data_IF_938602179462
#
_entry.id   IF_938602179462
#
_cell.length_a   1.000
_cell.length_b   1.000
_cell.length_c   1.000
_cell.angle_alpha   90.00
_cell.angle_beta   90.00
_cell.angle_gamma   90.00
#
_symmetry.space_group_name_H-M   'P 1'
#
loop_
_entity.id
_entity.type
_entity.pdbx_description
1 polymer ?
#
# COMPACT_ATOMS: atom_id res chain seq x y z
N UNK A 1 25.76 -69.57 -34.33
CA UNK A 1 26.88 -68.99 -33.83
C UNK A 1 26.83 -67.55 -34.53
N UNK A 2 26.16 -66.14 -34.00
CA UNK A 2 26.98 -65.56 -33.26
C UNK A 2 27.68 -64.66 -34.44
N UNK A 3 28.11 -63.47 -34.93
CA UNK A 3 27.60 -62.26 -34.00
C UNK A 3 26.76 -60.99 -34.95
N UNK A 4 26.14 -60.19 -35.37
CA UNK A 4 25.36 -59.04 -35.68
C UNK A 4 26.37 -58.00 -34.57
N UNK A 5 26.82 -56.72 -35.24
CA UNK A 5 27.66 -55.73 -34.77
C UNK A 5 26.69 -54.55 -34.77
N UNK A 6 26.10 -54.45 -33.96
CA UNK A 6 24.96 -53.18 -33.49
C UNK A 6 25.76 -52.20 -33.16
N UNK A 7 26.02 -50.85 -34.21
CA UNK A 7 26.87 -49.55 -33.70
C UNK A 7 25.30 -48.98 -32.35
N UNK A 8 26.30 -48.95 -31.42
CA UNK A 8 25.65 -48.27 -30.18
C UNK A 8 25.72 -46.92 -30.11
N UNK A 9 24.80 -45.63 -30.68
CA UNK A 9 24.67 -44.82 -30.04
C UNK A 9 25.10 -44.58 -28.57
N UNK A 10 25.71 -43.59 -27.97
CA UNK A 10 25.69 -43.80 -26.99
C UNK A 10 25.02 -42.21 -26.31
N UNK A 11 23.84 -42.47 -26.22
CA UNK A 11 22.72 -41.29 -25.56
C UNK A 11 23.86 -40.98 -23.78
N UNK A 12 24.46 -39.39 -24.22
CA UNK A 12 25.09 -38.78 -22.83
C UNK A 12 23.66 -38.20 -22.27
N UNK A 13 23.35 -39.02 -21.47
CA UNK A 13 22.41 -38.28 -20.17
C UNK A 13 22.83 -37.78 -19.29
N UNK A 14 22.89 -36.45 -19.48
CA UNK A 14 23.15 -35.20 -18.92
C UNK A 14 21.81 -35.05 -17.49
N UNK A 15 22.22 -36.03 -16.51
CA UNK A 15 21.59 -35.68 -15.09
C UNK A 15 21.29 -34.18 -15.24
N UNK A 16 21.00 -32.87 -15.40
CA UNK A 16 20.72 -32.35 -14.94
C UNK A 16 20.02 -31.88 -13.28
N UNK A 17 20.90 -32.07 -12.28
CA UNK A 17 19.96 -32.13 -11.06
C UNK A 17 20.09 -30.26 -10.74
N UNK A 18 18.90 -30.26 -11.80
CA UNK A 18 18.09 -28.77 -11.57
C UNK A 18 17.38 -29.23 -9.57
N UNK A 19 18.73 -28.60 -8.28
CA UNK A 19 18.06 -28.67 -7.04
C UNK A 19 17.11 -27.04 -7.31
N UNK A 20 15.79 -27.70 -7.87
CA UNK A 20 14.80 -26.97 -7.39
C UNK A 20 14.74 -26.11 -5.87
N UNK A 21 16.06 -25.51 -5.53
CA UNK A 21 15.43 -24.50 -4.24
C UNK A 21 14.27 -24.59 -3.97
N UNK A 22 13.48 -24.59 -2.95
CA UNK A 22 12.26 -24.28 -2.86
C UNK A 22 12.11 -22.76 -2.64
N UNK A 23 11.75 -22.41 -3.38
CA UNK A 23 11.31 -20.92 -3.62
C UNK A 23 10.33 -20.56 -2.16
N UNK A 24 11.37 -20.06 -0.95
CA UNK A 24 10.43 -20.54 0.58
C UNK A 24 8.91 -20.00 0.48
N UNK A 25 8.00 -20.23 0.25
CA UNK A 25 6.54 -19.80 0.18
C UNK A 25 7.02 -18.73 1.47
N UNK A 26 6.70 -17.48 1.21
CA UNK A 26 6.87 -16.50 1.93
C UNK A 26 5.27 -16.50 2.29
N UNK A 27 5.06 -17.19 3.86
CA UNK A 27 3.62 -17.46 4.40
C UNK A 27 2.92 -16.46 4.76
N UNK A 28 1.79 -15.96 4.46
CA UNK A 28 0.36 -15.17 5.15
C UNK A 28 1.33 -14.65 6.33
N UNK A 29 1.28 -13.27 6.11
CA UNK A 29 1.64 -12.67 7.37
C UNK A 29 0.52 -11.49 6.81
N UNK A 30 -1.03 -11.72 7.51
CA UNK A 30 -1.41 -10.57 7.61
C UNK A 30 -0.87 -9.80 8.52
N UNK A 31 -1.74 -8.83 9.76
CA UNK A 31 -1.74 -8.49 10.41
C UNK A 31 -0.82 -9.34 11.24
N UNK A 32 0.13 -8.91 11.49
CA UNK A 32 0.93 -10.07 12.83
C UNK A 32 0.40 -11.26 13.64
N UNK A 33 0.47 -12.07 13.55
CA UNK A 33 -0.18 -12.75 13.72
C UNK A 33 -0.19 -12.47 15.90
N UNK A 34 -0.86 -12.46 16.15
CA UNK A 34 -1.59 -11.77 17.60
C UNK A 34 -1.87 -10.11 17.47
N UNK A 35 -2.31 -9.93 16.84
CA UNK A 35 -2.47 -7.99 16.80
C UNK A 35 -4.07 -7.80 16.30
N UNK A 36 -4.30 -6.67 17.04
CA UNK A 36 -5.70 -6.02 17.04
C UNK A 36 -5.43 -4.72 16.51
N UNK A 37 -6.60 -4.40 15.97
CA UNK A 37 -7.10 -2.88 15.78
C UNK A 37 -7.80 -2.27 16.41
N UNK A 38 -7.74 -0.75 16.89
CA UNK A 38 -8.11 -0.21 17.71
C UNK A 38 -8.56 1.25 17.01
N UNK A 39 -9.96 1.91 17.36
CA UNK A 39 -10.29 3.07 17.01
C UNK A 39 -10.48 3.62 17.63
N UNK A 40 -9.68 5.01 18.56
CA UNK A 40 -10.48 5.28 19.59
C UNK A 40 -11.45 6.50 19.56
N UNK A 41 -11.51 7.15 18.23
CA UNK A 41 -13.19 7.84 18.14
C UNK A 41 -14.41 7.58 18.50
N UNK A 42 -14.37 5.99 17.87
CA UNK A 42 -15.73 5.19 17.97
C UNK A 42 -16.57 4.77 19.00
N UNK A 43 -15.46 4.47 20.37
CA UNK A 43 -15.67 4.00 21.54
C UNK A 43 -15.74 5.45 22.59
N UNK A 44 -15.45 6.66 22.09
CA UNK A 44 -15.22 7.84 23.03
C UNK A 44 -13.86 7.68 24.05
N UNK A 45 -13.28 6.50 24.01
CA UNK A 45 -12.18 6.16 24.64
C UNK A 45 -11.23 5.75 23.89
N UNK A 46 -9.90 6.86 24.47
CA UNK A 46 -8.30 6.45 23.96
C UNK A 46 -7.83 5.06 24.43
N UNK A 47 -8.09 4.47 25.72
CA UNK A 47 -7.58 3.50 26.20
C UNK A 47 -8.80 2.41 25.77
N UNK A 48 -8.23 1.37 25.26
CA UNK A 48 -9.03 0.34 25.29
C UNK A 48 -8.49 -0.92 25.70
N UNK A 49 -9.51 -1.51 26.37
CA UNK A 49 -9.28 -3.32 26.93
C UNK A 49 -9.33 -4.10 26.07
N UNK A 50 -8.71 -4.37 25.32
CA UNK A 50 -8.32 -6.09 24.42
C UNK A 50 -8.05 -6.90 25.31
N UNK A 51 -8.90 -8.24 25.05
CA UNK A 51 -8.44 -9.88 25.22
C UNK A 51 -6.99 -9.86 23.59
N UNK A 52 -6.52 -10.21 24.22
CA UNK A 52 -5.06 -10.97 22.86
C UNK A 52 -5.58 -12.27 23.20
N UNK A 53 -5.50 -13.24 22.20
CA UNK A 53 -5.95 -14.45 21.99
C UNK A 53 -4.24 -15.17 22.33
N UNK A 54 -3.73 -15.23 23.25
CA UNK A 54 -2.85 -16.45 23.65
C UNK A 54 -3.04 -16.93 25.02
N UNK A 55 -3.03 -18.45 24.31
CA UNK A 55 -3.47 -19.32 25.40
C UNK A 55 -2.21 -19.81 26.10
N UNK A 56 -1.11 -19.37 26.27
CA UNK A 56 -0.01 -19.26 26.85
C UNK A 56 0.42 -18.60 28.10
N UNK A 57 -0.09 -17.07 28.46
CA UNK A 57 -0.01 -16.56 29.46
C UNK A 57 -1.05 -16.49 29.69
N UNK A 58 -1.73 -16.67 31.09
CA UNK A 58 -3.23 -16.84 31.57
C UNK A 58 -3.72 -15.31 31.28
N UNK A 59 -4.80 -15.19 30.45
CA UNK A 59 -6.19 -14.50 29.97
C UNK A 59 -5.74 -13.21 30.69
N UNK A 60 -4.72 -11.99 31.08
CA UNK A 60 -4.51 -10.66 31.27
C UNK A 60 -4.84 -9.95 30.49
N UNK A 61 -5.96 -9.09 30.20
CA UNK A 61 -6.48 -8.24 29.76
C UNK A 61 -5.66 -6.95 29.35
N UNK A 62 -4.88 -6.64 27.77
CA UNK A 62 -4.25 -5.61 28.09
C UNK A 62 -4.93 -4.22 27.52
N UNK A 63 -4.57 -3.25 28.57
CA UNK A 63 -4.85 -2.29 28.50
C UNK A 63 -4.15 -1.00 27.30
N UNK A 64 -4.42 -1.05 25.84
CA UNK A 64 -3.75 -0.02 25.04
C UNK A 64 -4.28 0.64 25.02
N UNK A 65 -3.57 2.35 24.78
CA UNK A 65 -3.76 3.49 24.67
C UNK A 65 -3.01 3.89 22.67
N UNK A 66 -3.69 4.38 22.06
CA UNK A 66 -3.21 4.72 20.68
C UNK A 66 -2.10 5.95 20.84
N UNK A 67 -1.22 5.95 20.31
CA UNK A 67 -0.18 6.79 20.24
C UNK A 67 -0.86 8.42 19.81
N UNK A 68 -0.48 9.51 20.27
CA UNK A 68 -1.23 11.11 19.80
C UNK A 68 -0.93 11.63 18.53
N UNK A 69 0.05 10.63 18.16
CA UNK A 69 0.33 11.04 16.42
C UNK A 69 -0.83 9.68 15.74
N UNK A 70 -1.30 8.56 16.18
CA UNK A 70 -2.64 8.44 15.44
C UNK A 70 -4.05 8.42 16.00
N UNK A 71 -4.86 9.09 16.28
CA UNK A 71 -5.50 9.80 17.21
C UNK A 71 -6.72 8.84 16.67
N UNK A 72 -6.97 8.39 15.62
CA UNK A 72 -8.10 7.95 15.11
C UNK A 72 -8.18 6.39 15.11
N UNK A 73 -6.88 5.45 14.87
CA UNK A 73 -6.65 4.47 14.78
C UNK A 73 -5.13 3.96 14.84
N UNK A 74 -5.35 2.46 15.32
CA UNK A 74 -3.83 2.02 16.34
C UNK A 74 -3.82 0.58 15.79
N UNK A 75 -2.52 -0.29 15.48
CA UNK A 75 -2.30 -1.37 16.28
C UNK A 75 -1.90 -1.69 17.28
N UNK A 76 -2.38 -2.79 18.02
CA UNK A 76 -1.67 -4.05 19.30
C UNK A 76 -1.41 -4.68 18.64
N UNK A 77 -0.35 -4.68 19.42
CA UNK A 77 1.02 -6.11 19.17
C UNK A 77 0.79 -7.02 20.35
N UNK A 78 -0.07 -7.90 20.40
CA UNK A 78 -0.10 -8.97 21.78
C UNK A 78 1.19 -9.75 21.63
N UNK A 79 1.87 -10.52 22.81
CA UNK A 79 1.03 -10.30 24.31
C UNK A 79 1.80 -9.10 24.95
N UNK A 80 2.67 -8.77 23.66
CA UNK A 80 3.40 -7.56 24.30
C UNK A 80 2.65 -6.09 24.84
N UNK A 81 1.30 -5.64 24.07
CA UNK A 81 0.42 -4.70 24.86
C UNK A 81 0.93 -3.45 24.05
N UNK A 82 2.01 -3.37 22.93
CA UNK A 82 2.38 -2.28 22.41
C UNK A 82 1.80 -1.59 21.07
N UNK A 83 1.45 -0.82 21.62
CA UNK A 83 0.33 -0.02 19.96
C UNK A 83 1.64 0.85 19.18
N UNK A 84 1.14 0.22 18.09
CA UNK A 84 1.65 1.29 17.07
C UNK A 84 0.97 2.14 16.15
N UNK A 85 0.89 3.19 15.71
CA UNK A 85 0.19 3.54 14.41
C UNK A 85 0.31 2.65 12.76
N UNK A 86 -0.22 2.57 12.38
CA UNK A 86 -0.35 1.61 10.77
C UNK A 86 0.64 1.95 10.19
N UNK A 87 0.96 3.90 10.58
CA UNK A 87 2.05 4.72 9.47
C UNK A 87 3.53 4.04 10.11
N UNK A 88 3.58 3.39 11.13
CA UNK A 88 4.95 3.38 11.83
C UNK A 88 5.46 1.64 11.55
N UNK A 89 4.59 0.91 10.98
CA UNK A 89 5.24 -0.63 10.90
C UNK A 89 4.93 -1.74 10.00
N UNK A 90 4.13 -1.04 8.69
CA UNK A 90 4.16 -2.29 7.30
C UNK A 90 5.21 -1.30 6.48
N UNK A 91 5.38 -2.41 5.60
CA UNK A 91 6.05 -2.18 4.37
C UNK A 91 5.01 -1.74 3.37
N UNK A 92 5.38 -0.79 2.43
CA UNK A 92 4.38 -0.16 1.53
C UNK A 92 3.60 0.68 2.05
N UNK A 93 3.57 1.60 3.20
CA UNK A 93 3.21 2.40 4.09
C UNK A 93 3.49 3.87 3.18
N UNK A 94 2.58 4.70 3.32
CA UNK A 94 2.71 6.15 2.94
C UNK A 94 1.58 7.04 4.00
N UNK A 95 2.23 8.02 4.53
CA UNK A 95 1.53 8.24 5.80
C UNK A 95 2.16 10.18 5.96
N UNK A 96 1.46 11.32 6.12
CA UNK A 96 2.11 12.31 5.74
C UNK A 96 2.14 12.97 4.78
N UNK A 97 3.66 13.88 4.71
CA UNK A 97 4.41 14.38 3.74
C UNK A 97 5.39 13.09 3.66
N UNK A 98 4.69 12.54 2.22
CA UNK A 98 4.41 11.88 1.70
C UNK A 98 5.77 10.42 2.02
N UNK A 99 5.67 10.07 3.52
CA UNK A 99 7.07 8.96 3.80
C UNK A 99 6.60 7.67 3.07
N UNK A 100 7.28 7.05 2.79
CA UNK A 100 7.12 5.88 2.04
C UNK A 100 7.99 4.74 3.31
N UNK A 101 7.39 3.34 3.65
CA UNK A 101 8.10 2.52 3.81
C UNK A 101 8.62 1.39 2.80
N UNK A 102 9.76 1.42 2.22
CA UNK A 102 10.20 0.20 1.30
C UNK A 102 9.91 -1.56 2.04
N UNK A 103 10.11 -2.14 0.90
CA UNK A 103 9.99 -3.45 1.41
C UNK A 103 11.02 -4.09 2.06
N UNK A 104 12.03 -3.61 2.30
CA UNK A 104 13.66 -3.41 2.81
C UNK A 104 13.10 -2.63 4.56
N UNK A 105 11.92 -2.27 5.32
CA UNK A 105 11.82 -2.13 5.92
C UNK A 105 12.16 -0.41 6.46
N UNK A 106 12.85 0.37 5.14
CA UNK A 106 13.54 1.73 5.33
C UNK A 106 12.78 2.56 5.26
N UNK A 107 12.41 3.72 5.88
CA UNK A 107 11.51 4.70 5.64
C UNK A 107 12.37 5.82 4.63
N UNK A 108 11.77 6.32 3.76
CA UNK A 108 11.92 7.10 2.74
C UNK A 108 11.39 8.30 2.65
N UNK A 109 11.22 9.56 1.83
CA UNK A 109 10.14 10.88 1.57
C UNK A 109 10.55 10.07 0.34
N UNK A 110 9.15 10.71 -0.73
CA UNK A 110 9.21 10.99 -1.92
C UNK A 110 8.65 12.12 -2.43
N UNK A 111 8.91 13.39 -2.37
CA UNK A 111 8.52 15.04 -2.39
C UNK A 111 7.37 15.09 -3.49
N UNK A 112 7.65 14.75 -4.68
CA UNK A 112 6.52 14.81 -5.70
C UNK A 112 6.70 16.18 -6.74
N UNK A 113 5.18 16.47 -6.45
CA UNK A 113 5.18 17.94 -7.03
C UNK A 113 3.55 18.31 -6.77
N UNK A 114 3.34 19.42 -6.32
CA UNK A 114 2.01 20.11 -6.24
C UNK A 114 1.00 19.39 -8.00
N UNK A 115 -0.38 18.87 -7.53
CA UNK A 115 -1.08 18.83 -8.59
C UNK A 115 -0.20 17.67 -10.06
N UNK A 116 0.19 17.02 -9.63
CA UNK A 116 0.84 15.66 -10.42
C UNK A 116 0.73 14.12 -10.19
N UNK A 117 0.82 13.59 -11.13
CA UNK A 117 0.59 12.08 -10.93
C UNK A 117 2.16 11.09 -11.00
N UNK A 118 1.93 10.74 -10.09
CA UNK A 118 3.71 9.77 -9.86
C UNK A 118 3.28 8.58 -9.95
N UNK A 119 3.99 7.74 -11.17
CA UNK A 119 3.94 5.84 -10.67
C UNK A 119 4.55 5.04 -9.33
N UNK A 120 3.71 5.12 -8.57
CA UNK A 120 4.09 4.61 -7.05
C UNK A 120 4.65 2.99 -7.42
N UNK A 121 3.81 2.24 -8.01
CA UNK A 121 4.37 0.93 -8.18
C UNK A 121 3.87 0.53 -10.16
N UNK A 122 5.07 0.18 -10.57
CA UNK A 122 4.87 -0.57 -12.02
C UNK A 122 5.34 -1.97 -11.81
N UNK A 123 4.62 -3.08 -12.73
CA UNK A 123 4.60 -4.10 -12.93
C UNK A 123 3.97 -4.37 -13.76
N UNK A 124 4.36 -5.87 -14.51
CA UNK A 124 3.63 -6.33 -15.42
C UNK A 124 2.08 -6.14 -15.48
N UNK A 125 1.64 -6.94 -14.54
CA UNK A 125 0.10 -7.24 -14.38
C UNK A 125 -0.35 -6.04 -13.21
N UNK A 126 0.26 -4.89 -12.67
CA UNK A 126 -0.10 -4.26 -11.59
C UNK A 126 0.52 -2.69 -12.51
N UNK A 127 -0.21 -1.70 -12.08
CA UNK A 127 0.40 -0.27 -12.33
C UNK A 127 -0.59 0.48 -11.38
N UNK A 128 0.03 1.31 -10.12
CA UNK A 128 -0.39 2.37 -9.28
C UNK A 128 0.27 3.74 -9.54
N UNK A 129 -0.21 4.56 -9.91
CA UNK A 129 -0.19 6.43 -9.36
C UNK A 129 -0.48 6.68 -8.53
N UNK A 130 -0.28 7.66 -8.06
CA UNK A 130 -0.37 8.32 -6.72
C UNK A 130 -0.78 9.94 -7.37
N UNK A 131 -2.06 10.56 -7.20
CA UNK A 131 -1.82 11.73 -7.34
C UNK A 131 -1.54 12.80 -6.03
N UNK A 132 -0.73 13.81 -6.69
CA UNK A 132 0.07 14.38 -5.10
C UNK A 132 -1.14 15.64 -5.12
N UNK A 133 -1.75 16.42 -4.06
CA UNK A 133 -1.66 17.85 -3.92
C UNK A 133 -0.78 18.08 -2.91
N UNK A 134 -0.73 19.38 -2.75
CA UNK A 134 0.64 20.09 -1.99
C UNK A 134 -0.01 21.68 -1.69
N UNK A 135 1.04 22.34 -0.83
CA UNK A 135 0.86 24.00 -0.64
C UNK A 135 2.20 24.54 -0.36
N UNK A 136 2.10 25.83 -0.71
CA UNK A 136 3.20 26.14 -1.19
C UNK A 136 3.60 27.34 0.54
N UNK A 137 4.52 26.68 0.84
CA UNK A 137 4.54 28.20 2.29
C UNK A 137 5.18 29.15 1.24
N UNK A 138 5.32 30.15 1.40
CA UNK A 138 6.07 31.85 0.36
C UNK A 138 7.74 31.79 1.01
N UNK A 139 7.73 31.24 2.04
CA UNK A 139 9.20 31.38 2.80
C UNK A 139 9.88 30.21 2.69
N UNK A 140 9.19 29.13 2.04
CA UNK A 140 10.11 27.91 1.73
C UNK A 140 10.05 27.60 -0.39
N UNK A 141 11.42 26.85 -0.31
CA UNK A 141 11.70 26.56 -1.54
C UNK A 141 10.90 25.83 -2.13
N UNK A 142 10.13 24.82 -1.58
CA UNK A 142 9.73 23.42 -2.00
C UNK A 142 8.00 23.92 -1.54
N UNK A 143 6.85 22.86 -2.38
CA UNK A 143 6.03 22.56 -2.15
C UNK A 143 5.97 21.01 -0.88
N UNK A 144 5.24 21.37 -0.31
CA UNK A 144 4.86 19.79 1.04
C UNK A 144 3.50 19.55 0.28
N UNK A 145 3.40 18.21 0.17
CA UNK A 145 2.80 17.40 -0.72
C UNK A 145 2.26 16.30 -0.08
N UNK A 146 0.94 15.56 -0.42
CA UNK A 146 0.51 14.41 0.35
C UNK A 146 -0.36 13.67 -0.89
N UNK A 147 -0.82 12.29 -0.41
CA UNK A 147 -1.58 11.60 -1.63
C UNK A 147 -2.58 11.91 -1.88
N UNK A 148 -2.94 12.56 -2.09
CA UNK A 148 -4.93 12.54 -2.68
C UNK A 148 -5.76 11.66 -3.19
N UNK A 149 -5.08 10.85 -4.03
CA UNK A 149 -5.85 9.75 -4.52
C UNK A 149 -5.00 8.60 -5.55
N UNK A 150 -5.54 7.70 -5.92
CA UNK A 150 -4.85 6.84 -6.15
C UNK A 150 -5.34 6.31 -7.86
N UNK A 151 -4.92 5.91 -8.57
CA UNK A 151 -5.26 5.34 -9.74
C UNK A 151 -4.66 3.94 -10.03
N UNK A 152 -5.02 3.36 -9.86
CA UNK A 152 -4.80 1.31 -10.14
C UNK A 152 -5.35 0.83 -11.27
N UNK A 153 -4.39 0.10 -11.83
CA UNK A 153 -4.72 -0.50 -13.08
C UNK A 153 -4.46 -2.02 -12.77
N UNK A 154 -4.61 -3.06 -13.11
CA UNK A 154 -4.61 -4.52 -13.48
C UNK A 154 -5.30 -5.16 -14.45
N UNK A 155 -4.81 -5.91 -15.54
CA UNK A 155 -5.57 -6.64 -16.81
C UNK A 155 -5.91 -5.01 -17.84
N UNK A 156 -7.03 -5.03 -17.99
CA UNK A 156 -7.98 -4.23 -18.53
C UNK A 156 -8.65 -3.09 -17.96
N UNK A 157 -8.95 -3.33 -16.30
CA UNK A 157 -9.50 -3.10 -15.53
C UNK A 157 -8.83 -1.29 -14.75
N UNK A 158 -9.52 -0.48 -14.34
CA UNK A 158 -9.43 0.40 -13.56
C UNK A 158 -10.22 0.84 -12.65
N UNK A 159 -9.30 1.03 -11.43
CA UNK A 159 -9.81 1.58 -10.01
C UNK A 159 -9.34 3.10 -9.32
N UNK A 160 -10.05 3.86 -9.58
CA UNK A 160 -10.15 4.79 -8.54
C UNK A 160 -10.41 5.27 -7.08
N UNK A 161 -9.09 5.60 -6.35
CA UNK A 161 -10.04 5.87 -5.23
C UNK A 161 -9.23 7.60 -4.65
N UNK A 162 -10.12 8.38 -4.03
CA UNK A 162 -10.05 9.99 -3.91
C UNK A 162 -10.20 10.50 -2.81
N UNK A 163 -9.52 11.03 -1.78
CA UNK A 163 -10.21 12.02 -0.79
C UNK A 163 -10.73 13.23 -1.52
N UNK A 164 -11.64 13.57 -0.82
CA UNK A 164 -12.67 14.50 -1.52
C UNK A 164 -11.89 16.06 -0.85
N UNK A 165 -12.04 17.01 -1.70
CA UNK A 165 -11.62 18.39 -0.87
C UNK A 165 -12.84 18.49 0.06
N UNK A 166 -12.11 19.17 1.06
CA UNK A 166 -13.13 19.59 2.21
C UNK A 166 -12.02 21.13 2.64
N UNK A 167 -13.08 22.33 2.95
CA UNK A 167 -12.40 23.36 3.75
C UNK A 167 -11.96 22.98 5.24
N UNK A 168 -13.68 22.27 5.85
CA UNK A 168 -13.02 22.28 7.14
C UNK A 168 -13.73 20.51 7.50
N UNK A 169 -12.50 20.21 8.46
CA UNK A 169 -12.91 18.92 8.44
C UNK A 169 -13.71 18.40 9.52
N UNK A 170 -14.72 17.16 9.37
CA UNK A 170 -15.01 16.19 10.55
C UNK A 170 -14.70 15.00 9.85
N UNK A 171 -14.86 14.20 11.05
CA UNK A 171 -14.04 13.33 11.16
C UNK A 171 -15.23 11.81 10.84
N UNK A 172 -16.64 12.50 10.89
CA UNK A 172 -18.10 11.93 11.14
C UNK A 172 -18.52 11.72 9.85
N UNK A 173 -18.00 12.53 8.56
CA UNK A 173 -18.33 12.84 7.13
C UNK A 173 -16.96 12.44 6.18
N UNK A 174 -18.19 11.82 5.19
CA UNK A 174 -17.28 10.72 4.36
C UNK A 174 -16.63 11.40 3.25
N UNK A 175 -15.64 11.01 2.94
CA UNK A 175 -14.65 12.15 1.69
C UNK A 175 -14.20 11.22 0.97
N UNK A 176 -14.30 9.78 0.92
CA UNK A 176 -13.88 8.87 0.12
C UNK A 176 -14.76 9.07 -1.65
N UNK A 177 -14.09 9.11 -2.78
CA UNK A 177 -14.58 9.10 -3.31
C UNK A 177 -13.91 7.37 -4.15
N UNK A 178 -14.62 6.69 -5.15
CA UNK A 178 -14.41 5.26 -5.05
C UNK A 178 -14.93 5.03 -6.85
N UNK A 179 -14.43 4.50 -7.62
CA UNK A 179 -14.93 4.68 -8.92
C UNK A 179 -14.38 2.72 -9.61
N UNK A 180 -15.06 2.20 -10.23
CA UNK A 180 -14.23 0.86 -11.07
C UNK A 180 -14.84 0.97 -12.17
N UNK A 181 -14.22 0.98 -13.27
CA UNK A 181 -14.03 0.99 -14.88
C UNK A 181 -15.24 2.32 -15.28
N UNK A 182 -14.83 3.53 -14.56
CA UNK A 182 -15.35 4.92 -14.35
C UNK A 182 -16.99 5.24 -13.92
N UNK A 183 -17.43 3.48 -13.11
CA UNK A 183 -19.01 3.80 -12.35
C UNK A 183 -18.04 3.98 -11.03
N UNK A 184 -19.16 4.49 -10.71
CA UNK A 184 -18.97 5.43 -9.02
C UNK A 184 -19.67 3.82 -8.19
N UNK A 185 -18.59 3.38 -6.91
CA UNK A 185 -19.04 2.56 -6.29
C UNK A 185 -19.80 3.26 -5.09
N UNK A 186 -20.46 3.26 -4.80
CA UNK A 186 -21.44 3.27 -3.17
C UNK A 186 -21.05 1.80 -2.11
N UNK A 187 -21.06 2.35 -1.09
CA UNK A 187 -20.49 1.41 0.15
C UNK A 187 -21.14 2.19 1.14
N UNK A 188 -22.32 1.54 1.63
CA UNK A 188 -22.66 2.32 2.76
C UNK A 188 -21.72 2.46 4.12
N UNK A 189 -22.54 3.79 4.88
CA UNK A 189 -20.92 3.88 6.02
C UNK A 189 -21.34 3.44 7.17
N UNK A 190 -21.02 2.70 6.94
CA UNK A 190 -21.39 1.23 8.04
C UNK A 190 -20.05 0.36 8.31
N UNK A 191 -19.28 -0.20 9.72
CA UNK A 191 -18.02 -1.37 9.65
C UNK A 191 -18.34 -2.22 8.83
N UNK A 192 -17.59 -3.10 7.98
CA UNK A 192 -17.75 -4.22 7.50
C UNK A 192 -18.62 -4.41 6.32
N UNK A 193 -19.51 -2.92 5.84
CA UNK A 193 -19.92 -2.79 4.94
C UNK A 193 -19.40 -2.90 3.57
N UNK A 194 -19.85 -3.86 2.82
CA UNK A 194 -18.82 -4.29 1.33
C UNK A 194 -19.05 -3.94 0.16
N UNK A 195 -18.43 -3.68 -0.77
CA UNK A 195 -18.81 -3.66 -2.32
C UNK A 195 -17.86 -5.05 -2.76
N UNK A 196 -18.52 -5.70 -3.48
CA UNK A 196 -17.88 -7.02 -4.53
C UNK A 196 -17.55 -6.67 -6.40
N UNK A 197 -16.85 -6.75 -6.97
CA UNK A 197 -17.26 -6.32 -8.07
C UNK A 197 -17.70 -7.63 -8.32
N UNK A 198 -18.56 -7.28 -10.03
CA UNK A 198 -19.39 -9.01 -10.53
C UNK A 198 -18.34 -9.00 -11.48
N UNK A 199 -17.43 -8.75 -12.13
CA UNK A 199 -16.43 -8.60 -13.58
C UNK A 199 -15.55 -9.18 -13.14
N UNK A 200 -14.85 -8.97 -11.80
CA UNK A 200 -13.43 -9.58 -11.00
C UNK A 200 -13.73 -9.87 -9.60
N UNK A 201 -13.73 -11.18 -9.86
CA UNK A 201 -13.99 -12.04 -8.96
C UNK A 201 -12.40 -12.44 -8.20
N UNK A 202 -12.78 -11.92 -6.59
CA UNK A 202 -11.61 -11.59 -6.12
C UNK A 202 -11.35 -9.89 -5.73
N UNK A 203 -11.74 -8.99 -5.99
CA UNK A 203 -11.98 -7.46 -5.95
C UNK A 203 -13.10 -7.17 -5.12
N UNK A 204 -12.70 -6.50 -3.78
CA UNK A 204 -13.72 -5.97 -2.70
C UNK A 204 -12.94 -4.92 -2.16
N UNK A 205 -14.58 -3.98 -1.94
CA UNK A 205 -13.69 -3.11 -0.60
C UNK A 205 -14.96 -3.09 0.25
N UNK A 206 -13.95 -2.60 1.68
CA UNK A 206 -14.88 -3.28 2.18
C UNK A 206 -14.12 -2.26 3.75
N UNK A 207 -15.48 -1.08 4.34
CA UNK A 207 -15.22 -0.39 5.10
C UNK A 207 -14.53 -0.69 6.57
N UNK A 208 -13.47 -0.14 7.17
CA UNK A 208 -12.90 -0.65 8.20
C UNK A 208 -13.67 0.49 9.37
N UNK A 209 -13.64 1.82 8.70
CA UNK A 209 -14.52 2.39 9.87
C UNK A 209 -15.91 3.31 9.23
N UNK A 210 -16.89 3.16 10.31
CA UNK A 210 -17.55 4.45 9.43
C UNK A 210 -17.76 5.50 8.30
N UNK A 211 -16.80 6.04 8.73
CA UNK A 211 -16.50 7.48 7.65
C UNK A 211 -14.81 6.95 7.37
N UNK A 212 -14.31 7.73 6.00
CA UNK A 212 -13.13 7.87 5.21
C UNK A 212 -12.02 6.62 5.78
N UNK A 213 -12.81 5.42 5.73
CA UNK A 213 -11.54 4.52 6.51
C UNK A 213 -11.81 3.33 5.41
N UNK A 214 -11.26 2.73 4.18
CA UNK A 214 -11.26 1.40 3.73
C UNK A 214 -10.26 0.39 3.75
N UNK A 215 -10.51 -1.01 3.20
CA UNK A 215 -9.45 -1.86 2.99
C UNK A 215 -9.86 -2.02 1.71
N UNK A 216 -8.96 -2.19 0.52
CA UNK A 216 -9.09 -2.95 -0.92
C UNK A 216 -8.74 -4.20 -1.57
N UNK A 217 -9.20 -4.78 -1.54
CA UNK A 217 -8.53 -6.18 -2.04
C UNK A 217 -8.71 -6.69 -3.25
N UNK A 218 -7.72 -7.09 -3.85
CA UNK A 218 -7.56 -7.94 -4.94
C UNK A 218 -6.59 -9.01 -5.19
N UNK A 219 -7.75 -10.68 -4.70
CA UNK A 219 -7.06 -11.49 -4.25
C UNK A 219 -6.10 -11.86 -4.96
N UNK A 220 -5.01 -12.80 -4.31
CA UNK A 220 -3.42 -12.77 -5.07
C UNK A 220 -2.70 -11.66 -5.42
N UNK A 221 -3.40 -10.50 -5.69
CA UNK A 221 -2.15 -9.40 -5.96
C UNK A 221 -1.89 -8.17 -4.75
N UNK A 222 -2.98 -7.57 -4.09
CA UNK A 222 -2.93 -6.60 -3.19
C UNK A 222 -4.15 -6.61 -2.34
N UNK A 223 -3.73 -6.23 -1.14
CA UNK A 223 -4.61 -5.41 -0.33
C UNK A 223 -3.96 -4.08 0.34
N UNK A 224 -5.05 -3.37 0.11
CA UNK A 224 -4.77 -1.57 0.24
C UNK A 224 -5.47 -1.54 1.48
N UNK A 225 -5.19 -0.98 2.84
CA UNK A 225 -5.48 -0.13 3.51
C UNK A 225 -5.66 1.04 3.33
N UNK A 226 -6.27 2.33 3.41
CA UNK A 226 -6.39 3.63 3.25
C UNK A 226 -7.51 4.15 3.98
N UNK A 227 -7.08 5.62 5.08
CA UNK A 227 -7.72 6.29 5.57
C UNK A 227 -7.50 7.48 4.91
N UNK A 228 -8.94 8.44 4.69
CA UNK A 228 -9.03 9.96 4.51
C UNK A 228 -8.65 11.12 5.86
N UNK A 229 -7.83 11.51 6.10
CA UNK A 229 -7.28 12.23 6.88
C UNK A 229 -7.06 13.93 7.11
N UNK A 230 -7.28 14.64 7.51
CA UNK A 230 -6.62 16.27 7.41
C UNK A 230 -5.00 16.56 7.52
N UNK A 231 -4.54 17.50 7.35
CA UNK A 231 -3.45 18.25 7.98
C UNK A 231 -4.03 19.06 9.38
N UNK A 232 -3.97 18.57 10.22
CA UNK A 232 -4.12 19.48 11.57
C UNK A 232 -3.36 21.03 11.82
N UNK A 233 -3.96 21.60 12.28
CA UNK A 233 -3.38 23.32 12.78
C UNK A 233 -2.20 22.75 13.77
N UNK A 234 -1.97 21.39 14.27
CA UNK A 234 -0.77 21.20 15.16
C UNK A 234 0.43 20.51 13.90
N UNK A 235 -0.32 20.04 13.13
CA UNK A 235 0.71 19.67 12.20
C UNK A 235 1.56 20.94 11.43
N UNK A 236 0.29 21.83 10.56
CA UNK A 236 0.72 22.84 9.91
C UNK A 236 1.94 23.53 11.24
N UNK A 237 1.50 23.98 12.46
CA UNK A 237 1.81 24.75 13.42
C UNK A 237 3.95 23.63 13.89
N UNK A 238 4.14 22.37 13.81
CA UNK A 238 5.72 21.73 13.73
C UNK A 238 6.36 22.24 12.59
N UNK A 239 5.33 21.94 11.34
CA UNK A 239 5.99 22.26 10.09
C UNK A 239 6.34 23.38 9.29
N UNK A 240 5.36 24.12 9.44
CA UNK A 240 5.39 25.30 9.40
C UNK A 240 4.77 25.15 7.59
N UNK A 241 3.65 24.42 7.86
CA UNK A 241 2.77 24.09 6.29
C UNK A 241 2.29 25.58 5.68
N UNK A 242 1.68 26.51 6.64
CA UNK A 242 0.62 27.39 6.51
C UNK A 242 -0.50 27.05 5.96
N UNK A 243 -1.00 25.67 6.71
CA UNK A 243 -2.22 25.71 6.70
C UNK A 243 -3.42 26.37 6.55
N UNK A 244 -4.06 27.08 6.60
CA UNK A 244 -5.47 27.96 6.67
C UNK A 244 -6.62 27.77 6.40
N UNK A 245 -7.65 28.24 7.48
CA UNK A 245 -8.92 27.62 7.52
C UNK A 245 -9.71 27.34 5.63
N UNK A 246 -8.86 27.35 4.79
CA UNK A 246 -9.88 27.43 3.36
C UNK A 246 -9.37 25.92 2.58
N UNK A 247 -8.74 25.07 3.38
CA UNK A 247 -8.49 23.48 3.12
C UNK A 247 -8.00 23.12 4.25
N UNK A 248 -8.67 22.02 3.94
CA UNK A 248 -7.95 20.50 5.46
C UNK A 248 -7.13 20.02 4.75
N UNK A 249 -6.68 20.19 3.45
CA UNK A 249 -5.90 19.16 2.18
C UNK A 249 -6.21 17.72 3.14
N UNK A 250 -7.48 17.33 2.68
CA UNK A 250 -7.76 16.24 2.71
C UNK A 250 -7.08 15.28 1.94
N UNK A 251 -6.39 14.28 2.49
CA UNK A 251 -5.63 13.31 2.00
C UNK A 251 -5.46 11.77 2.64
N UNK A 252 -4.41 10.81 1.64
CA UNK A 252 -4.84 9.48 2.40
C UNK A 252 -3.51 9.54 2.92
N UNK A 253 -3.62 8.40 4.21
CA UNK A 253 -2.86 7.53 4.74
C UNK A 253 -2.83 6.29 4.37
N UNK A 254 -1.87 5.63 3.45
CA UNK A 254 -2.12 4.41 2.55
C UNK A 254 -1.39 3.51 3.20
N UNK A 255 -1.65 1.82 3.52
CA UNK A 255 -0.65 0.96 3.72
C UNK A 255 -0.84 -0.37 2.33
N UNK A 256 0.21 -0.48 1.41
CA UNK A 256 0.33 -1.44 0.44
C UNK A 256 0.61 -2.63 0.95
N UNK A 257 0.34 -3.59 0.58
CA UNK A 257 0.40 -5.02 0.49
C UNK A 257 0.82 -5.83 -0.93
N UNK A 258 1.28 -6.36 -1.09
CA UNK A 258 1.30 -6.69 -2.47
C UNK A 258 1.97 -8.42 -2.60
N UNK A 259 1.38 -8.91 -3.14
CA UNK A 259 0.98 -10.69 -3.30
C UNK A 259 1.94 -11.59 -4.70
N UNK A 260 1.86 -10.84 -5.69
CA UNK A 260 2.20 -11.12 -6.80
C UNK A 260 3.13 -10.38 -7.88
N UNK A 261 4.40 -9.70 -6.88
CA UNK A 261 5.55 -8.43 -7.84
C UNK A 261 6.52 -9.48 -8.55
N UNK A 262 6.68 -9.28 -9.73
CA UNK A 262 7.81 -10.19 -10.46
C UNK A 262 8.93 -9.18 -9.97
N UNK A 263 10.28 -9.57 -10.25
CA UNK A 263 11.90 -9.38 -9.77
C UNK A 263 11.94 -7.56 -11.12
N UNK A 264 11.25 -7.87 -12.14
CA UNK A 264 11.54 -6.32 -12.47
C UNK A 264 10.17 -5.05 -12.05
N UNK A 265 9.41 -5.32 -11.21
CA UNK A 265 9.14 -4.73 -10.05
C UNK A 265 9.45 -2.93 -10.27
N UNK A 266 9.27 -2.12 -10.65
CA UNK A 266 9.58 -0.28 -10.49
C UNK A 266 8.62 -0.06 -10.11
N UNK A 267 8.55 1.60 -9.73
CA UNK A 267 8.02 3.10 -9.53
C UNK A 267 9.08 3.27 -7.77
N UNK A 268 8.18 4.50 -7.31
CA UNK A 268 8.73 5.00 -6.08
C UNK A 268 8.68 4.15 -5.28
N UNK A 269 7.76 3.60 -4.88
CA UNK A 269 7.71 1.82 -3.89
C UNK A 269 7.83 0.60 -4.40
N UNK A 270 7.48 0.20 -6.01
CA UNK A 270 7.33 -0.98 -6.01
C UNK A 270 9.13 -0.95 -6.42
N UNK A 271 10.55 -0.38 -6.68
CA UNK A 271 11.60 -1.09 -7.43
C UNK A 271 12.40 -1.10 -5.41
N UNK A 272 11.62 -1.25 -4.63
CA UNK A 272 12.31 -1.19 -3.21
C UNK A 272 11.62 -2.93 -3.11
N UNK A 273 11.04 -3.24 -3.68
CA UNK A 273 10.44 -4.91 -3.92
C UNK A 273 11.19 -6.37 -4.39
N UNK A 274 12.13 -5.52 -4.89
CA UNK A 274 13.00 -6.48 -5.91
C UNK A 274 13.90 -6.82 -5.09
N UNK A 275 14.43 -8.28 -5.14
CA UNK A 275 15.37 -8.83 -4.60
C UNK A 275 17.32 -8.27 -4.89
N UNK A 276 17.17 -7.93 -5.86
CA UNK A 276 18.88 -6.73 -5.93
C UNK A 276 18.04 -5.51 -5.62
N UNK A 277 16.87 -5.00 -4.64
CA UNK A 277 17.07 -3.56 -4.66
C UNK A 277 18.24 -3.25 -3.53
N UNK A 278 19.31 -2.64 -3.74
CA UNK A 278 19.89 -1.88 -2.94
C UNK A 278 19.87 -0.39 -2.36
N UNK A 279 19.44 -0.30 -1.08
CA UNK A 279 18.96 0.82 -0.63
C UNK A 279 20.19 1.89 -0.42
N UNK A 280 20.22 2.84 -1.45
CA UNK A 280 21.20 3.85 -1.54
C UNK A 280 21.02 5.11 -0.62
N UNK A 281 20.11 5.36 -0.37
CA UNK A 281 19.97 6.26 0.77
C UNK A 281 20.27 6.36 2.32
N UNK A 282 21.09 7.58 2.03
CA UNK A 282 21.78 8.02 3.38
C UNK A 282 20.84 7.39 4.90
N UNK A 283 21.71 6.42 5.34
CA UNK A 283 21.58 5.98 6.76
C UNK A 283 22.02 7.36 7.88
N UNK A 284 22.29 8.33 7.48
CA UNK A 284 22.35 9.07 8.20
C UNK A 284 21.36 10.85 8.39
N UNK A 285 21.12 10.36 7.43
CA UNK A 285 19.59 11.46 7.03
C UNK A 285 18.39 11.16 8.36
N UNK A 286 17.54 12.49 8.50
CA UNK A 286 16.66 12.00 9.24
C UNK A 286 15.78 12.04 8.65
N UNK A 287 15.54 12.08 7.19
CA UNK A 287 14.55 12.43 5.70
C UNK A 287 15.68 11.88 4.63
N UNK A 288 15.11 10.83 4.68
CA UNK A 288 15.78 10.07 3.33
C UNK A 288 15.32 9.99 2.31
N UNK A 289 15.69 11.10 1.42
CA UNK A 289 14.78 11.67 0.22
C UNK A 289 15.34 10.51 -1.00
N UNK A 290 13.85 10.02 -1.81
CA UNK A 290 14.51 9.01 -2.75
C UNK A 290 14.00 10.24 -4.11
N UNK A 291 15.22 10.68 -4.72
CA UNK A 291 15.56 11.23 -5.82
C UNK A 291 14.51 10.62 -7.00
N UNK A 292 15.09 11.24 -8.25
CA UNK A 292 14.36 10.57 -9.62
C UNK A 292 13.30 10.93 -10.25
N UNK A 293 12.35 12.13 -9.36
CA UNK A 293 11.19 12.39 -9.47
C UNK A 293 10.28 12.27 -11.19
N UNK A 294 11.75 13.36 -12.06
CA UNK A 294 11.01 12.44 -13.43
C UNK A 294 10.96 11.90 -14.32
N UNK A 295 11.68 10.64 -13.37
CA UNK A 295 11.42 8.85 -14.18
C UNK A 295 10.02 8.71 -13.77
N UNK A 296 8.94 9.19 -12.33
CA UNK A 296 8.20 8.62 -12.21
C UNK A 296 6.40 9.33 -12.57
N UNK A 297 6.96 11.01 -12.79
CA UNK A 297 6.01 11.65 -13.25
C UNK A 297 5.09 10.74 -14.66
N UNK A 298 3.61 10.89 -14.46
CA UNK A 298 2.83 10.27 -15.59
C UNK A 298 1.95 11.30 -15.84
N UNK A 299 1.39 11.11 -17.22
CA UNK A 299 0.68 12.15 -17.81
C UNK A 299 -0.81 12.39 -16.67
N UNK A 300 -1.38 11.15 -16.43
CA UNK A 300 -2.71 10.70 -15.96
C UNK A 300 -2.61 9.77 -14.61
N UNK A 301 -3.76 10.27 -14.07
CA UNK A 301 -3.64 9.13 -12.64
C UNK A 301 -3.89 7.55 -13.12
N UNK A 302 -4.03 7.70 -14.35
CA UNK A 302 -4.42 5.77 -15.40
C UNK A 302 -3.34 5.66 -16.23
N UNK A 303 -2.80 7.05 -16.48
CA UNK A 303 -1.47 6.91 -17.80
C UNK A 303 -0.40 5.90 -17.13
N UNK A 304 0.34 4.76 -18.00
CA UNK A 304 1.16 3.95 -17.82
C UNK A 304 2.38 4.54 -18.29
N UNK A 305 3.03 5.80 -19.05
CA UNK A 305 3.74 6.42 -19.40
C UNK A 305 5.10 6.88 -18.75
N UNK A 306 5.50 6.69 -17.46
CA UNK A 306 6.48 7.14 -16.71
C UNK A 306 7.31 6.11 -17.25
N UNK A 307 8.83 7.06 -17.18
CA UNK A 307 9.67 5.99 -17.64
C UNK A 307 10.34 4.45 -17.49
N UNK A 308 10.10 4.23 -16.52
CA UNK A 308 10.18 3.36 -15.41
C UNK A 308 8.88 2.19 -15.76
N UNK A 309 7.99 2.71 -16.27
CA UNK A 309 6.66 1.49 -16.59
C UNK A 309 7.04 0.20 -17.11
N UNK A 310 6.36 -0.68 -16.54
CA UNK A 310 6.45 -2.08 -16.73
C UNK A 310 5.43 -2.79 -17.56
N UNK A 311 3.97 -1.83 -16.80
CA UNK A 311 2.95 -2.09 -16.94
C UNK A 311 2.42 -2.87 -18.65
N UNK A 312 1.74 -3.85 -19.01
CA UNK A 312 1.45 -4.31 -20.29
C UNK A 312 3.07 -4.84 -21.26
N UNK A 313 3.97 -4.32 -20.80
CA UNK A 313 5.12 -5.35 -20.96
C UNK A 313 5.07 -7.16 -21.18
N UNK A 314 4.33 -7.58 -21.98
CA UNK A 314 4.56 -8.98 -22.31
C UNK A 314 5.52 -10.19 -21.81
N UNK A 315 5.51 -10.01 -20.73
CA UNK A 315 6.20 -11.76 -19.95
C UNK A 315 5.48 -12.31 -20.23
N UNK A 316 5.88 -13.13 -21.51
CA UNK A 316 4.84 -14.26 -21.71
C UNK A 316 5.01 -15.60 -20.33
N UNK A 317 3.71 -15.12 -19.52
CA UNK A 317 3.47 -16.39 -18.78
C UNK A 317 2.02 -16.35 -18.41
N UNK A 318 1.56 -17.60 -18.82
CA UNK A 318 0.52 -18.39 -19.06
C UNK A 318 -0.59 -18.33 -17.90
N UNK A 319 -1.78 -17.08 -18.09
CA UNK A 319 -2.59 -17.61 -17.11
C UNK A 319 -3.01 -18.89 -17.25
N UNK A 320 -2.79 -19.41 -15.79
CA UNK A 320 -3.62 -20.62 -15.66
C UNK A 320 -4.77 -20.39 -15.11
N UNK A 321 -5.87 -20.61 -16.30
CA UNK A 321 -7.27 -21.41 -15.83
C UNK A 321 -7.26 -22.25 -15.31
N UNK A 322 -7.87 -21.95 -14.03
CA UNK A 322 -8.16 -23.26 -13.13
C UNK A 322 -9.37 -23.94 -14.29
N UNK A 323 -9.19 -25.17 -14.53
CA UNK A 323 -10.46 -26.26 -15.26
C UNK A 323 -11.21 -26.49 -13.87
N UNK A 324 -11.92 -25.81 -14.29
CA UNK A 324 -13.20 -26.14 -13.37
C UNK A 324 -13.45 -27.81 -13.40
N UNK A 325 -13.18 -29.37 -12.34
CA UNK A 325 -14.15 -30.44 -12.40
C UNK A 325 -15.14 -30.22 -10.99
#
# INVERSE_FOLDING_TARGET
>A
MARALTMGVVAVLVFLCATAVPAAAQGKKGLPKNSRVIHPKQFGRREQVLSCDDTTDGNSPCVATCDRRCPNECVVMCPGCKTYCICDFYPGVSCGDPRFTGADGNNFYFHGKKDQSFCVVSDADLHINAHFIGKRNPAMSRDFTWIQALGIRFADHRLYMGAQKTVKWDSNVDRLELSFDDMPIEIPTAIDAKWQSTTVPGLTITRNAAANGIRVQLKGVFDILANVVPITQKDSRIHNYGVTEDDSLAHFDIGFKFHGLTDDVHGVLGQTYRADYVNKLSVSANMPIMGGTASYVTSDIFSTDCKVARFGRASGISMVTGIAT
#
